data_IF_083775311568
#
_entry.id   IF_083775311568
#
_cell.length_a   1.000
_cell.length_b   1.000
_cell.length_c   1.000
_cell.angle_alpha   90.00
_cell.angle_beta   90.00
_cell.angle_gamma   90.00
#
_symmetry.space_group_name_H-M   'P 1'
#
loop_
_entity.id
_entity.type
_entity.pdbx_description
1 polymer ?
#
# COMPACT_ATOMS: atom_id res chain seq x y z
N UNK A 1 -10.63 -40.73 8.90
CA UNK A 1 -11.49 -40.81 9.90
C UNK A 1 -12.19 -39.02 10.09
N UNK A 2 -13.42 -39.13 10.71
CA UNK A 2 -14.50 -37.68 10.71
C UNK A 2 -13.58 -37.64 11.86
N UNK A 3 -13.74 -36.11 12.46
CA UNK A 3 -13.46 -35.79 13.46
C UNK A 3 -14.35 -35.76 14.73
N UNK A 4 -15.62 -36.03 14.19
CA UNK A 4 -16.83 -36.40 14.93
C UNK A 4 -16.81 -37.47 15.71
N UNK A 5 -16.68 -38.47 14.62
CA UNK A 5 -16.30 -40.11 15.22
C UNK A 5 -14.93 -40.06 15.94
N UNK A 6 -13.91 -39.65 15.47
CA UNK A 6 -12.61 -39.61 16.60
C UNK A 6 -13.13 -39.12 18.03
N UNK A 7 -13.80 -38.07 18.35
CA UNK A 7 -13.95 -37.42 19.57
C UNK A 7 -15.38 -38.45 20.46
N UNK A 8 -15.92 -38.99 19.92
CA UNK A 8 -17.38 -40.34 20.14
C UNK A 8 -16.84 -41.70 20.77
N UNK A 9 -15.70 -41.77 19.66
CA UNK A 9 -14.70 -43.05 20.26
C UNK A 9 -13.59 -42.30 21.21
N UNK A 10 -13.22 -41.33 21.67
CA UNK A 10 -12.85 -41.21 22.91
C UNK A 10 -13.45 -41.25 24.01
N UNK A 11 -14.47 -40.46 23.81
CA UNK A 11 -15.80 -40.30 24.59
C UNK A 11 -15.76 -42.03 25.66
N UNK A 12 -16.12 -42.88 24.66
CA UNK A 12 -16.10 -43.85 25.17
C UNK A 12 -15.25 -45.02 25.67
N UNK A 13 -13.94 -44.47 25.29
CA UNK A 13 -12.69 -45.08 25.52
C UNK A 13 -12.08 -44.16 27.11
N UNK A 14 -12.44 -43.03 27.32
CA UNK A 14 -12.26 -42.56 28.45
C UNK A 14 -12.80 -42.81 30.04
N UNK A 15 -12.05 -43.72 30.95
CA UNK A 15 -12.45 -43.69 32.44
C UNK A 15 -13.34 -42.51 33.35
N UNK A 16 -13.12 -41.92 32.92
CA UNK A 16 -13.49 -40.18 33.67
C UNK A 16 -14.86 -39.74 33.01
N UNK A 17 -15.31 -40.05 33.68
CA UNK A 17 -17.04 -39.50 33.10
C UNK A 17 -17.09 -38.41 32.99
N UNK A 18 -16.45 -37.11 33.54
CA UNK A 18 -16.53 -35.52 32.99
C UNK A 18 -15.76 -35.55 31.70
N UNK A 19 -14.95 -36.17 31.46
CA UNK A 19 -13.75 -35.64 30.16
C UNK A 19 -15.07 -36.70 29.29
N UNK A 20 -15.34 -37.72 29.04
CA UNK A 20 -16.77 -38.48 28.05
C UNK A 20 -17.68 -37.31 27.80
N UNK A 21 -17.88 -36.37 29.07
CA UNK A 21 -19.20 -35.76 28.65
C UNK A 21 -18.35 -34.33 27.75
N UNK A 22 -17.38 -34.18 28.25
CA UNK A 22 -17.11 -32.94 27.56
C UNK A 22 -16.53 -33.27 26.00
N UNK A 23 -16.00 -34.28 25.46
CA UNK A 23 -15.99 -34.38 24.42
C UNK A 23 -17.67 -35.28 23.19
N UNK A 24 -18.15 -35.61 24.45
CA UNK A 24 -19.76 -35.85 23.63
C UNK A 24 -20.47 -34.49 22.95
N UNK A 25 -20.30 -33.50 23.92
CA UNK A 25 -20.35 -31.71 24.24
C UNK A 25 -19.75 -31.05 22.97
N UNK A 26 -18.53 -31.51 22.78
CA UNK A 26 -17.86 -30.61 21.65
C UNK A 26 -18.47 -31.73 20.05
N UNK A 27 -18.01 -33.27 20.03
CA UNK A 27 -18.94 -33.88 19.42
C UNK A 27 -20.50 -32.80 18.44
N UNK A 28 -20.89 -32.99 19.33
CA UNK A 28 -22.74 -32.26 19.48
C UNK A 28 -23.16 -30.83 18.93
N UNK A 29 -21.65 -29.69 18.90
CA UNK A 29 -21.80 -28.60 19.11
C UNK A 29 -20.96 -28.81 17.86
N UNK A 30 -20.57 -29.82 17.06
CA UNK A 30 -19.88 -29.90 15.33
C UNK A 30 -21.08 -30.16 14.73
N UNK A 31 -21.64 -30.95 14.90
CA UNK A 31 -22.64 -31.89 14.41
C UNK A 31 -24.29 -30.62 14.43
N UNK A 32 -23.87 -29.76 14.89
CA UNK A 32 -25.36 -28.30 14.87
C UNK A 32 -25.84 -28.31 13.54
N UNK A 33 -24.62 -28.24 12.40
CA UNK A 33 -25.75 -27.29 11.51
C UNK A 33 -25.44 -28.88 10.18
N UNK A 34 -25.13 -29.61 10.74
CA UNK A 34 -25.39 -31.22 9.86
C UNK A 34 -26.46 -31.56 9.70
N UNK A 35 -27.38 -32.54 9.01
CA UNK A 35 -28.70 -33.08 8.64
C UNK A 35 -28.67 -34.02 9.25
N UNK A 36 -30.00 -34.42 9.94
CA UNK A 36 -30.11 -35.47 10.77
C UNK A 36 -29.66 -36.95 9.80
N UNK A 37 -29.59 -37.25 8.63
CA UNK A 37 -29.11 -38.69 7.93
C UNK A 37 -27.67 -38.55 8.12
N UNK A 38 -26.70 -37.44 7.84
CA UNK A 38 -25.67 -37.21 7.84
C UNK A 38 -24.88 -37.02 9.54
N UNK A 39 -25.52 -36.68 10.74
CA UNK A 39 -25.43 -37.11 12.34
C UNK A 39 -25.63 -38.62 12.26
N UNK A 40 -26.53 -39.43 11.91
CA UNK A 40 -26.85 -40.51 12.12
C UNK A 40 -25.80 -41.79 11.76
N UNK A 41 -25.64 -41.12 10.53
CA UNK A 41 -24.36 -41.81 9.54
C UNK A 41 -23.23 -41.83 10.50
N UNK A 42 -22.52 -40.61 11.08
CA UNK A 42 -21.99 -40.10 11.90
C UNK A 42 -21.57 -40.84 13.23
N UNK A 43 -22.19 -41.20 13.72
CA UNK A 43 -22.43 -41.77 14.91
C UNK A 43 -22.56 -43.40 14.76
N UNK A 44 -23.37 -44.09 13.70
CA UNK A 44 -23.58 -45.37 13.27
C UNK A 44 -21.88 -45.66 13.00
N UNK A 45 -21.24 -45.26 12.22
CA UNK A 45 -19.43 -45.26 11.94
C UNK A 45 -18.84 -44.92 12.91
N UNK A 46 -19.36 -44.02 14.38
CA UNK A 46 -18.17 -43.99 15.28
C UNK A 46 -18.21 -45.21 16.53
N UNK A 47 -19.45 -45.68 16.42
CA UNK A 47 -20.05 -46.73 17.36
C UNK A 47 -19.38 -48.14 16.86
N UNK A 48 -19.38 -48.45 15.60
CA UNK A 48 -18.42 -49.31 15.13
C UNK A 48 -17.39 -49.96 15.55
N UNK A 49 -17.31 -50.67 16.27
CA UNK A 49 -16.31 -51.32 16.70
C UNK A 49 -15.91 -50.90 17.96
N UNK A 50 -17.16 -50.24 18.70
CA UNK A 50 -16.91 -49.49 20.43
C UNK A 50 -17.21 -50.75 20.76
N UNK A 51 -16.56 -51.54 22.27
CA UNK A 51 -16.49 -52.87 22.68
C UNK A 51 -17.31 -52.34 23.98
N UNK A 52 -18.65 -52.56 24.39
CA UNK A 52 -19.44 -51.50 25.32
C UNK A 52 -19.26 -52.78 27.02
N UNK A 53 -18.78 -54.03 26.50
CA UNK A 53 -18.02 -55.11 27.58
C UNK A 53 -16.75 -54.23 27.91
N UNK A 54 -17.25 -53.57 29.50
CA UNK A 54 -15.82 -52.93 30.12
C UNK A 54 -14.96 -54.48 30.84
N UNK A 55 -13.48 -53.99 30.51
CA UNK A 55 -12.77 -54.84 31.08
C UNK A 55 -12.80 -54.70 32.59
N UNK A 56 -13.92 -55.27 33.74
CA UNK A 56 -13.97 -54.73 35.06
C UNK A 56 -13.89 -56.36 35.99
N UNK A 57 -14.24 -57.34 34.93
CA UNK A 57 -14.44 -58.33 35.24
C UNK A 57 -13.01 -59.59 35.82
N UNK A 58 -12.07 -59.33 35.31
CA UNK A 58 -10.94 -60.36 35.61
C UNK A 58 -10.07 -60.20 36.81
N UNK A 59 -10.38 -59.23 37.53
CA UNK A 59 -9.63 -58.93 39.20
C UNK A 59 -10.54 -59.63 39.96
N UNK A 60 -11.54 -59.85 39.84
CA UNK A 60 -12.24 -61.23 40.52
C UNK A 60 -11.67 -62.75 40.85
N UNK A 61 -11.22 -63.10 39.18
CA UNK A 61 -10.46 -64.69 38.95
C UNK A 61 -9.31 -64.50 40.00
N UNK A 62 -8.67 -63.55 39.38
CA UNK A 62 -6.73 -63.54 39.88
C UNK A 62 -6.75 -63.32 41.38
N UNK A 63 -8.01 -63.04 42.22
CA UNK A 63 -8.20 -62.92 43.78
C UNK A 63 -8.25 -64.24 43.91
N UNK A 64 -9.22 -65.03 43.56
CA UNK A 64 -9.79 -66.35 43.84
C UNK A 64 -8.32 -67.37 43.69
N UNK A 65 -7.35 -67.33 42.75
CA UNK A 65 -6.16 -68.32 42.52
C UNK A 65 -5.29 -67.69 43.03
N UNK A 66 -4.88 -66.46 43.84
CA UNK A 66 -3.77 -66.22 44.70
C UNK A 66 -3.95 -66.78 46.43
N UNK A 67 -5.39 -66.64 46.83
CA UNK A 67 -5.93 -67.22 47.84
C UNK A 67 -6.03 -69.09 47.49
N UNK A 68 -6.39 -69.77 47.06
CA UNK A 68 -5.92 -71.00 46.63
C UNK A 68 -4.77 -71.07 47.06
N UNK A 69 -3.31 -71.03 46.37
CA UNK A 69 -2.33 -71.09 45.97
C UNK A 69 -1.66 -71.09 47.38
N UNK A 70 -2.41 -70.24 48.22
CA UNK A 70 -1.93 -69.65 49.98
C UNK A 70 -2.32 -70.85 50.82
N UNK A 71 -2.94 -71.33 50.52
CA UNK A 71 -3.95 -72.45 51.01
C UNK A 71 -2.94 -73.81 51.54
N UNK A 72 -2.31 -74.40 49.58
CA UNK A 72 -1.67 -75.43 49.37
C UNK A 72 -0.09 -75.11 49.89
N UNK A 73 0.26 -73.96 49.72
CA UNK A 73 1.77 -73.96 50.47
C UNK A 73 1.73 -73.93 52.34
N UNK A 74 0.32 -73.68 52.89
CA UNK A 74 0.34 -73.80 54.16
C UNK A 74 0.50 -75.27 54.33
N UNK A 75 -0.20 -76.19 53.83
CA UNK A 75 0.00 -77.71 53.71
C UNK A 75 1.12 -78.57 53.43
N UNK A 76 1.49 -77.66 52.35
CA UNK A 76 3.11 -78.47 52.47
C UNK A 76 4.09 -77.93 53.72
N UNK A 77 4.32 -76.45 54.50
CA UNK A 77 4.85 -76.91 55.49
C UNK A 77 4.24 -77.39 56.92
N UNK A 78 3.33 -77.95 56.75
CA UNK A 78 2.52 -78.43 57.87
C UNK A 78 3.33 -80.08 57.88
N UNK A 79 2.93 -80.44 56.72
CA UNK A 79 3.63 -81.48 56.20
C UNK A 79 5.40 -82.19 56.25
N UNK A 80 6.03 -80.60 56.08
CA UNK A 80 7.33 -80.73 56.18
C UNK A 80 7.59 -80.93 57.76
N UNK A 81 7.10 -79.99 58.68
CA UNK A 81 6.98 -80.28 60.33
C UNK A 81 6.65 -81.38 60.66
N UNK A 82 5.90 -82.06 59.81
CA UNK A 82 5.50 -84.28 60.62
C UNK A 82 6.98 -84.80 59.90
N UNK A 83 7.57 -84.37 59.01
CA UNK A 83 8.46 -85.64 58.37
C UNK A 83 9.80 -84.95 59.37
N UNK A 84 9.88 -84.16 59.74
CA UNK A 84 10.92 -83.29 60.10
C UNK A 84 11.22 -84.22 61.79
N UNK A 85 9.51 -84.42 62.64
CA UNK A 85 9.73 -84.96 64.00
C UNK A 85 10.04 -86.53 63.71
N UNK A 86 10.14 -87.06 63.08
CA UNK A 86 10.76 -88.84 62.34
C UNK A 86 11.44 -89.53 62.58
N UNK A 87 13.30 -88.13 62.14
CA UNK A 87 14.59 -88.61 61.78
C UNK A 87 14.75 -88.56 62.93
N UNK A 88 14.82 -89.25 64.00
CA UNK A 88 15.90 -89.38 64.82
C UNK A 88 17.27 -89.96 64.42
N UNK A 89 18.05 -89.04 64.02
CA UNK A 89 19.38 -89.55 62.69
C UNK A 89 20.44 -89.63 63.93
N UNK A 90 20.47 -90.79 64.56
CA UNK A 90 21.76 -90.97 65.65
C UNK A 90 23.09 -91.19 65.23
N UNK A 91 23.89 -89.85 65.26
CA UNK A 91 24.88 -90.01 64.62
C UNK A 91 26.10 -91.11 65.10
N UNK A 92 26.43 -92.07 65.04
CA UNK A 92 27.28 -93.10 65.46
C UNK A 92 28.86 -92.63 64.61
N UNK A 93 29.25 -91.51 65.42
CA UNK A 93 31.16 -91.76 65.73
C UNK A 93 31.65 -92.42 66.65
N UNK A 94 32.17 -93.48 66.26
CA UNK A 94 32.85 -94.21 67.84
C UNK A 94 34.68 -93.97 67.56
N UNK A 95 35.16 -93.23 68.07
CA UNK A 95 36.87 -92.60 67.55
C UNK A 95 37.07 -93.77 67.51
N UNK A 96 38.33 -93.90 67.02
CA UNK A 96 38.84 -95.34 66.59
C UNK A 96 39.78 -95.38 68.21
N UNK A 97 39.14 -96.97 69.10
CA UNK A 97 39.50 -97.17 70.36
C UNK A 97 40.59 -97.04 70.57
N UNK A 98 42.01 -97.87 69.81
CA UNK A 98 43.33 -97.53 70.09
C UNK A 98 44.44 -96.17 69.95
N UNK A 99 43.66 -94.78 69.11
CA UNK A 99 44.06 -93.72 69.69
C UNK A 99 43.77 -92.98 70.23
N UNK A 100 42.13 -93.21 71.06
CA UNK A 100 42.12 -92.59 72.30
C UNK A 100 43.10 -93.75 73.58
N UNK A 101 42.29 -94.95 73.08
CA UNK A 101 43.11 -95.32 74.29
C UNK A 101 44.67 -95.10 74.43
N UNK A 102 45.45 -94.90 73.52
CA UNK A 102 47.09 -94.56 73.28
C UNK A 102 47.06 -93.32 73.85
N UNK A 103 45.95 -92.02 73.79
CA UNK A 103 46.20 -91.05 73.99
C UNK A 103 45.34 -90.82 75.41
N UNK A 104 45.01 -91.10 76.09
CA UNK A 104 44.34 -91.32 77.41
C UNK A 104 45.74 -91.71 78.36
N UNK A 105 46.33 -93.32 77.98
CA UNK A 105 47.29 -93.84 78.71
C UNK A 105 48.58 -92.40 78.66
N UNK A 106 48.90 -91.70 77.52
CA UNK A 106 50.02 -90.87 77.64
C UNK A 106 49.82 -89.40 78.26
N UNK A 107 48.05 -89.22 78.26
CA UNK A 107 47.81 -88.73 79.69
C UNK A 107 47.69 -88.77 80.60
N UNK A 108 47.53 -89.71 80.90
CA UNK A 108 47.68 -90.45 82.27
C UNK A 108 48.94 -90.30 82.55
N UNK A 109 50.08 -90.88 81.91
CA UNK A 109 51.44 -90.62 82.06
C UNK A 109 51.98 -89.32 82.49
N UNK A 110 51.45 -88.28 81.52
CA UNK A 110 51.78 -86.98 81.79
C UNK A 110 50.79 -86.35 83.02
N UNK A 111 50.03 -87.06 83.63
CA UNK A 111 49.53 -86.04 84.98
C UNK A 111 50.20 -86.86 86.09
N UNK A 112 51.16 -88.23 86.00
CA UNK A 112 51.62 -88.65 86.80
C UNK A 112 53.15 -87.79 87.07
N UNK A 113 53.36 -87.97 85.52
CA UNK A 113 54.74 -86.83 85.51
C UNK A 113 54.68 -85.61 86.44
N UNK A 114 53.82 -85.02 86.14
CA UNK A 114 53.73 -83.60 86.95
C UNK A 114 53.51 -83.81 88.37
N UNK A 115 53.30 -84.92 88.78
CA UNK A 115 52.37 -85.13 90.17
C UNK A 115 54.00 -85.47 91.20
N UNK A 116 54.90 -86.31 90.44
CA UNK A 116 56.11 -86.31 90.99
C UNK A 116 57.28 -85.53 90.00
N UNK A 117 58.49 -85.42 90.74
CA UNK A 117 59.72 -85.18 90.38
C UNK A 117 60.52 -85.11 89.53
N UNK A 118 59.77 -85.15 88.41
CA UNK A 118 60.15 -85.42 86.35
C UNK A 118 60.93 -84.12 86.62
N UNK A 119 62.22 -84.32 85.53
CA UNK A 119 62.62 -83.03 84.24
C UNK A 119 61.80 -82.68 83.50
N UNK A 120 61.90 -81.65 83.51
CA UNK A 120 60.60 -81.01 82.41
C UNK A 120 61.17 -81.35 80.66
N UNK A 121 62.15 -82.06 80.85
CA UNK A 121 62.42 -82.17 79.31
C UNK A 121 61.59 -83.36 79.35
N UNK A 122 61.04 -84.41 79.85
CA UNK A 122 60.34 -85.62 79.68
C UNK A 122 58.48 -85.34 79.75
N UNK A 123 58.17 -84.48 80.75
CA UNK A 123 56.77 -83.38 80.29
C UNK A 123 56.74 -83.19 79.43
N UNK A 124 57.76 -82.32 78.56
CA UNK A 124 57.55 -81.72 77.42
C UNK A 124 57.95 -82.59 76.62
N UNK A 125 58.14 -83.73 75.96
CA UNK A 125 58.44 -84.87 75.47
C UNK A 125 56.94 -85.88 75.38
N UNK A 126 56.51 -85.97 76.09
CA UNK A 126 55.04 -86.53 76.61
C UNK A 126 54.02 -85.35 76.34
N UNK A 127 54.07 -84.10 75.95
CA UNK A 127 53.08 -82.91 75.62
C UNK A 127 53.53 -82.72 74.08
N UNK A 128 54.35 -83.08 73.41
CA UNK A 128 54.91 -82.91 72.01
C UNK A 128 54.16 -84.36 71.27
N UNK A 129 54.63 -85.62 72.14
CA UNK A 129 54.03 -86.41 71.47
C UNK A 129 52.03 -86.77 71.96
N UNK A 130 51.33 -86.09 72.53
CA UNK A 130 49.92 -85.53 72.72
C UNK A 130 49.59 -84.69 71.53
N UNK A 131 50.21 -83.64 71.37
CA UNK A 131 50.20 -82.65 70.15
C UNK A 131 50.18 -83.17 68.79
N UNK A 132 50.95 -84.40 69.02
CA UNK A 132 51.72 -85.29 67.69
C UNK A 132 50.35 -86.17 67.52
N UNK A 133 49.86 -87.11 68.27
CA UNK A 133 48.67 -87.76 68.50
C UNK A 133 47.49 -86.88 68.33
N UNK A 134 47.43 -85.86 68.72
CA UNK A 134 46.14 -85.15 68.53
C UNK A 134 45.86 -84.73 66.92
N UNK A 135 47.04 -84.48 66.75
CA UNK A 135 47.35 -83.79 65.20
C UNK A 135 46.81 -85.15 64.17
N UNK A 136 47.68 -86.38 64.46
CA UNK A 136 47.12 -87.42 63.16
C UNK A 136 45.66 -87.91 63.62
N UNK A 137 44.95 -87.67 64.91
CA UNK A 137 43.70 -88.19 65.03
C UNK A 137 42.53 -86.90 64.30
N UNK A 138 43.17 -85.57 64.32
CA UNK A 138 42.22 -84.91 63.40
C UNK A 138 43.06 -84.93 61.51
N UNK A 139 44.18 -85.39 61.26
CA UNK A 139 44.22 -85.21 60.02
C UNK A 139 43.69 -86.83 59.89
N UNK A 140 43.60 -87.96 60.37
CA UNK A 140 42.32 -88.93 60.07
C UNK A 140 41.44 -88.51 60.36
N UNK A 141 40.41 -87.64 60.59
CA UNK A 141 39.48 -87.46 60.88
C UNK A 141 39.42 -86.23 59.68
N UNK A 142 39.86 -85.65 59.09
CA UNK A 142 39.69 -84.58 58.31
C UNK A 142 40.21 -85.55 56.70
N UNK A 143 40.68 -86.98 56.72
CA UNK A 143 41.06 -87.99 55.46
C UNK A 143 39.57 -88.61 55.20
N UNK A 144 38.77 -89.10 56.58
CA UNK A 144 37.95 -89.83 56.39
C UNK A 144 36.17 -88.64 55.78
N UNK A 145 36.61 -87.00 56.44
CA UNK A 145 35.27 -86.45 56.36
C UNK A 145 35.75 -86.16 54.47
N UNK A 146 36.74 -85.97 53.87
CA UNK A 146 37.00 -86.19 52.60
C UNK A 146 36.51 -87.38 51.98
N UNK A 147 36.92 -88.31 52.38
CA UNK A 147 36.26 -90.09 51.43
C UNK A 147 34.48 -90.20 51.82
N UNK A 148 33.83 -89.61 52.87
CA UNK A 148 32.54 -89.78 52.69
C UNK A 148 32.01 -88.18 51.89
N UNK A 149 32.49 -87.32 51.99
CA UNK A 149 32.42 -86.36 50.24
C UNK A 149 32.30 -86.61 49.28
N UNK A 150 33.30 -87.84 49.24
CA UNK A 150 33.53 -88.19 47.29
C UNK A 150 32.83 -89.27 47.40
N UNK A 151 32.48 -90.19 48.24
CA UNK A 151 31.72 -91.64 48.52
C UNK A 151 29.69 -91.33 48.12
N UNK A 152 29.95 -89.58 49.09
CA UNK A 152 28.21 -89.04 48.47
C UNK A 152 28.17 -88.80 47.19
N UNK A 153 29.52 -87.54 47.01
CA UNK A 153 29.37 -87.40 45.65
C UNK A 153 29.09 -88.12 44.59
N UNK A 154 29.66 -89.41 44.51
CA UNK A 154 29.97 -90.44 43.82
C UNK A 154 28.63 -91.37 43.94
N UNK A 155 28.23 -91.47 44.99
CA UNK A 155 26.61 -92.32 45.40
C UNK A 155 25.30 -91.31 44.62
N UNK A 156 25.86 -89.86 44.58
CA UNK A 156 24.88 -88.80 44.53
C UNK A 156 24.74 -89.23 42.92
N UNK A 157 26.03 -89.17 42.21
CA UNK A 157 25.77 -89.17 40.68
C UNK A 157 25.69 -90.52 40.15
N UNK A 158 25.63 -91.57 40.68
CA UNK A 158 25.34 -93.13 40.37
C UNK A 158 23.78 -93.09 40.21
N UNK A 159 23.30 -92.39 41.26
CA UNK A 159 21.83 -91.98 41.88
C UNK A 159 20.93 -91.51 40.76
N UNK A 160 21.71 -90.42 40.30
CA UNK A 160 21.55 -89.53 39.34
C UNK A 160 21.43 -90.58 37.90
N UNK A 161 22.48 -91.32 37.52
CA UNK A 161 22.91 -91.66 36.38
C UNK A 161 21.92 -93.06 36.35
N UNK A 162 21.04 -93.51 37.52
CA UNK A 162 19.87 -94.94 37.32
C UNK A 162 19.03 -94.28 37.29
N UNK A 163 18.45 -92.85 37.68
CA UNK A 163 17.49 -92.22 37.76
C UNK A 163 17.28 -91.67 35.55
N UNK A 164 18.11 -91.40 35.39
CA UNK A 164 18.76 -91.06 33.67
C UNK A 164 18.38 -92.47 33.02
N UNK A 165 18.49 -93.96 33.86
CA UNK A 165 18.17 -95.15 33.20
C UNK A 165 17.05 -95.37 33.02
N UNK A 166 16.09 -95.02 33.81
CA UNK A 166 14.67 -95.09 33.90
C UNK A 166 14.01 -94.22 32.76
N UNK A 167 13.22 -95.00 31.85
CA UNK A 167 12.30 -94.38 31.39
C UNK A 167 11.45 -92.94 31.67
N UNK A 168 11.02 -92.65 32.43
CA UNK A 168 10.38 -91.66 33.50
C UNK A 168 12.09 -90.63 33.17
N UNK A 169 12.93 -90.90 34.36
CA UNK A 169 14.00 -90.25 34.08
C UNK A 169 14.67 -89.53 32.96
N UNK A 170 14.51 -90.38 31.44
CA UNK A 170 14.59 -89.80 30.33
C UNK A 170 13.91 -88.92 29.42
N UNK A 171 12.56 -89.02 29.83
CA UNK A 171 11.46 -88.38 29.60
C UNK A 171 11.25 -87.17 30.05
N UNK A 172 12.10 -86.72 31.67
CA UNK A 172 12.20 -85.61 32.64
C UNK A 172 13.50 -84.61 31.86
N UNK A 173 14.54 -85.68 31.96
CA UNK A 173 15.74 -84.80 31.05
C UNK A 173 15.57 -84.63 29.72
N UNK A 174 15.06 -85.04 28.90
CA UNK A 174 13.94 -84.47 27.44
C UNK A 174 13.10 -83.63 27.61
N UNK A 175 12.27 -83.68 28.77
CA UNK A 175 11.40 -82.48 28.77
C UNK A 175 12.30 -81.17 29.42
N UNK A 176 13.55 -81.40 30.48
CA UNK A 176 14.45 -79.82 30.96
C UNK A 176 14.69 -79.32 29.53
N UNK A 177 15.45 -80.31 28.69
CA UNK A 177 15.84 -79.44 27.64
C UNK A 177 14.86 -79.26 26.52
N UNK A 178 13.78 -79.53 26.58
CA UNK A 178 12.75 -78.87 25.31
C UNK A 178 12.59 -77.48 26.37
N UNK A 179 12.38 -77.57 27.91
CA UNK A 179 11.74 -76.43 28.61
C UNK A 179 13.17 -75.42 28.02
N UNK A 180 14.44 -75.83 28.30
CA UNK A 180 15.15 -74.71 28.04
C UNK A 180 15.38 -74.26 26.24
N UNK A 181 15.12 -75.03 25.83
CA UNK A 181 15.24 -74.63 24.08
C UNK A 181 13.89 -73.60 24.02
N UNK A 182 12.82 -73.74 24.47
CA UNK A 182 11.70 -73.03 24.48
C UNK A 182 11.90 -71.46 24.89
N UNK A 183 12.84 -71.55 26.38
CA UNK A 183 13.03 -70.64 26.74
C UNK A 183 14.21 -70.01 26.23
N UNK A 184 15.02 -70.27 25.83
CA UNK A 184 15.87 -69.80 24.86
C UNK A 184 15.55 -68.75 22.84
N UNK A 185 14.00 -69.75 22.79
CA UNK A 185 13.67 -69.70 21.59
C UNK A 185 12.28 -68.24 21.73
N UNK A 186 11.56 -68.32 23.38
CA UNK A 186 11.43 -67.30 23.76
C UNK A 186 12.19 -66.05 24.39
N UNK A 187 13.04 -65.97 24.64
CA UNK A 187 14.30 -65.21 25.00
C UNK A 187 14.98 -63.94 24.00
N UNK A 188 14.89 -65.19 22.79
CA UNK A 188 15.18 -64.58 21.34
C UNK A 188 14.34 -63.96 20.68
N UNK A 189 13.18 -64.18 20.73
CA UNK A 189 11.88 -63.84 19.69
C UNK A 189 11.37 -62.10 20.92
N UNK A 190 11.69 -62.19 22.22
CA UNK A 190 11.52 -61.26 22.95
C UNK A 190 12.86 -59.83 22.40
N UNK A 191 14.33 -60.46 22.59
CA UNK A 191 15.09 -59.54 21.61
C UNK A 191 14.43 -58.53 20.57
N UNK A 192 14.43 -59.87 19.64
CA UNK A 192 13.61 -59.41 18.07
C UNK A 192 12.77 -58.16 18.72
N UNK A 193 11.84 -58.53 19.02
CA UNK A 193 10.54 -57.64 19.17
C UNK A 193 10.74 -56.76 20.00
N UNK A 194 11.70 -56.45 20.94
CA UNK A 194 12.18 -54.81 21.33
C UNK A 194 12.90 -54.29 20.26
N UNK A 195 13.99 -54.97 19.35
CA UNK A 195 14.33 -54.31 18.64
C UNK A 195 13.73 -53.66 17.67
N UNK A 196 12.17 -54.12 17.23
CA UNK A 196 11.59 -53.99 16.60
C UNK A 196 10.74 -52.39 16.95
N UNK A 197 10.54 -52.72 18.48
CA UNK A 197 9.91 -51.63 18.49
C UNK A 197 10.58 -50.45 19.22
N UNK A 198 11.84 -50.51 19.38
CA UNK A 198 13.03 -49.23 19.42
C UNK A 198 13.09 -49.01 18.10
N UNK A 199 13.24 -49.79 17.07
CA UNK A 199 13.31 -49.14 15.44
C UNK A 199 11.85 -48.36 15.16
N UNK A 200 11.11 -48.92 15.58
CA UNK A 200 9.52 -48.41 15.86
C UNK A 200 9.80 -46.45 16.49
N UNK A 201 9.89 -46.95 17.38
CA UNK A 201 9.90 -45.75 18.18
C UNK A 201 10.55 -44.81 17.75
N UNK A 202 12.03 -44.94 17.33
CA UNK A 202 13.03 -44.36 16.97
C UNK A 202 12.68 -43.48 15.65
N UNK A 203 12.01 -44.25 14.53
CA UNK A 203 11.26 -43.49 13.46
C UNK A 203 10.09 -42.74 13.49
N UNK A 204 8.83 -43.09 14.45
CA UNK A 204 8.07 -42.46 15.33
C UNK A 204 8.99 -40.82 15.50
N UNK A 205 10.04 -40.87 16.23
CA UNK A 205 10.31 -39.79 17.23
C UNK A 205 11.04 -39.02 15.72
N UNK A 206 11.51 -39.49 15.14
CA UNK A 206 11.97 -38.80 13.80
C UNK A 206 11.27 -38.36 13.04
N UNK A 207 9.54 -38.60 12.87
CA UNK A 207 8.76 -38.00 12.38
C UNK A 207 7.63 -36.86 13.26
N UNK A 208 7.88 -37.00 14.29
CA UNK A 208 7.63 -35.92 15.20
C UNK A 208 8.59 -35.11 15.08
N UNK A 209 9.74 -34.95 15.06
CA UNK A 209 10.90 -34.06 15.04
C UNK A 209 10.47 -33.20 13.86
N UNK A 210 10.20 -33.98 12.36
CA UNK A 210 10.27 -33.62 11.13
C UNK A 210 8.93 -32.50 11.19
N UNK A 211 7.76 -33.25 11.88
CA UNK A 211 6.60 -32.73 11.51
C UNK A 211 6.56 -31.26 12.99
N UNK A 212 7.87 -31.08 13.47
CA UNK A 212 7.88 -29.93 14.81
C UNK A 212 9.01 -28.46 13.96
N UNK A 213 9.60 -29.66 12.74
CA UNK A 213 10.48 -28.48 12.44
C UNK A 213 9.61 -27.68 11.24
N UNK A 214 8.81 -28.53 10.24
CA UNK A 214 7.82 -27.91 9.28
C UNK A 214 7.26 -27.23 9.58
N UNK A 215 6.41 -27.72 10.99
CA UNK A 215 5.00 -26.67 11.52
C UNK A 215 6.08 -24.93 12.15
N UNK A 216 7.28 -25.37 12.70
CA UNK A 216 7.98 -24.14 12.69
C UNK A 216 8.52 -22.94 11.55
N UNK A 217 8.64 -23.87 10.40
CA UNK A 217 8.83 -22.80 9.61
C UNK A 217 7.79 -22.39 8.72
N UNK A 218 6.32 -23.27 8.57
CA UNK A 218 5.29 -22.77 8.54
C UNK A 218 4.62 -21.69 9.30
N UNK A 219 5.18 -21.36 10.65
CA UNK A 219 4.98 -20.16 11.54
C UNK A 219 5.53 -19.24 10.95
N UNK A 220 6.74 -18.99 11.03
CA UNK A 220 7.85 -18.46 10.45
C UNK A 220 7.10 -17.74 8.89
N UNK A 221 7.18 -18.70 8.45
CA UNK A 221 6.80 -17.99 7.10
C UNK A 221 5.39 -17.27 6.89
N UNK A 222 4.62 -17.85 7.68
CA UNK A 222 3.05 -17.14 7.92
C UNK A 222 3.11 -15.99 8.43
N UNK A 223 3.94 -15.80 9.91
CA UNK A 223 4.53 -14.14 10.32
C UNK A 223 5.16 -13.45 9.84
N UNK A 224 6.27 -13.88 8.15
CA UNK A 224 6.64 -13.35 6.98
C UNK A 224 5.90 -12.40 6.30
N UNK A 225 4.56 -13.70 6.03
CA UNK A 225 3.62 -13.05 5.09
C UNK A 225 2.57 -12.12 5.97
N UNK A 226 1.92 -12.02 7.22
CA UNK A 226 1.53 -11.15 7.73
C UNK A 226 2.10 -10.23 7.97
N UNK A 227 3.41 -9.89 7.84
CA UNK A 227 4.35 -8.64 8.24
C UNK A 227 4.00 -8.15 6.74
N UNK A 228 4.25 -8.93 5.65
CA UNK A 228 4.02 -7.97 4.27
C UNK A 228 2.72 -7.43 3.63
N UNK A 229 1.57 -8.15 4.42
CA UNK A 229 0.25 -7.46 4.24
C UNK A 229 0.21 -6.74 5.29
N UNK A 230 0.48 -6.34 6.36
CA UNK A 230 0.57 -5.30 7.04
C UNK A 230 1.12 -3.80 5.84
N UNK A 231 1.89 -4.12 5.52
CA UNK A 231 3.06 -3.25 4.93
C UNK A 231 2.28 -2.66 3.84
N UNK A 232 1.37 -3.40 2.97
CA UNK A 232 1.02 -3.35 1.61
C UNK A 232 -0.38 -3.28 2.24
N UNK A 233 -0.92 -2.75 3.44
CA UNK A 233 -2.28 -2.09 3.59
C UNK A 233 -1.66 -0.53 4.27
N UNK A 234 -0.41 -0.68 4.63
CA UNK A 234 -0.32 0.71 5.09
C UNK A 234 -0.24 1.72 3.82
N UNK A 235 0.85 1.09 2.63
CA UNK A 235 0.95 1.54 1.68
C UNK A 235 -0.37 1.99 0.68
N UNK A 236 -0.99 0.92 1.26
CA UNK A 236 -2.36 1.05 0.03
C UNK A 236 -3.02 2.15 1.11
N UNK A 237 -2.94 2.63 2.29
CA UNK A 237 -3.57 3.98 3.01
C UNK A 237 -2.83 5.29 2.68
N UNK A 238 -1.77 5.02 2.66
CA UNK A 238 -0.66 6.35 1.92
C UNK A 238 -1.29 6.83 0.62
N UNK A 239 -1.38 6.09 -0.06
CA UNK A 239 -1.78 5.96 -1.61
C UNK A 239 -3.17 6.85 -1.60
N UNK A 240 -3.96 6.30 -0.82
CA UNK A 240 -5.93 6.79 -0.55
C UNK A 240 -5.61 8.47 -0.15
N UNK A 241 -4.93 8.45 0.40
CA UNK A 241 -4.80 9.71 1.63
C UNK A 241 -3.95 10.66 0.34
N UNK A 242 -2.95 10.50 -0.16
CA UNK A 242 -2.35 11.30 -1.43
C UNK A 242 -3.66 11.67 -2.52
N UNK A 243 -4.51 10.30 -2.81
CA UNK A 243 -5.33 10.40 -4.15
C UNK A 243 -5.93 11.75 -3.40
N UNK A 244 -6.99 11.35 -1.93
CA UNK A 244 -8.11 12.24 -1.45
C UNK A 244 -7.51 13.92 -1.61
N UNK A 245 -5.96 14.19 -1.02
CA UNK A 245 -5.07 15.60 -1.05
C UNK A 245 -5.02 15.87 -3.12
N UNK A 246 -4.70 15.10 -3.24
CA UNK A 246 -4.62 15.58 -5.05
C UNK A 246 -6.19 15.60 -5.11
N UNK A 247 -7.13 15.21 -4.95
CA UNK A 247 -8.58 15.34 -5.22
C UNK A 247 -8.70 16.95 -4.70
N UNK A 248 -8.53 16.90 -3.22
CA UNK A 248 -8.51 18.55 -2.89
C UNK A 248 -8.16 19.79 -3.75
N UNK A 249 -6.72 19.52 -3.88
CA UNK A 249 -6.22 20.03 -4.54
C UNK A 249 -6.62 20.39 -6.41
N UNK A 250 -7.02 19.22 -6.94
CA UNK A 250 -7.64 19.28 -7.79
C UNK A 250 -8.99 20.62 -8.05
N UNK A 251 -9.56 20.15 -7.60
CA UNK A 251 -10.98 20.79 -6.84
C UNK A 251 -10.86 22.42 -6.54
N UNK A 252 -9.69 22.87 -5.47
CA UNK A 252 -9.45 23.70 -5.48
C UNK A 252 -8.67 24.74 -6.55
N UNK A 253 -7.92 23.98 -7.12
CA UNK A 253 -7.37 24.73 -8.47
C UNK A 253 -8.22 24.76 -9.70
N UNK A 254 -9.68 23.57 -10.13
CA UNK A 254 -10.57 23.83 -10.80
C UNK A 254 -11.71 25.22 -10.16
N UNK A 255 -11.88 25.91 -8.78
CA UNK A 255 -12.85 26.85 -8.55
C UNK A 255 -12.09 27.77 -8.90
N UNK A 256 -10.33 27.89 -8.85
CA UNK A 256 -9.60 29.28 -8.78
C UNK A 256 -9.86 29.29 -10.65
N UNK A 257 -10.08 28.08 -11.26
CA UNK A 257 -9.86 28.68 -13.00
C UNK A 257 -11.72 28.82 -12.95
N UNK A 258 -12.14 28.41 -12.09
CA UNK A 258 -13.57 28.89 -12.65
C UNK A 258 -13.91 30.34 -12.46
N UNK A 259 -13.39 30.91 -11.43
CA UNK A 259 -13.75 32.11 -11.02
C UNK A 259 -13.00 33.27 -12.08
N UNK A 260 -11.85 32.70 -12.24
CA UNK A 260 -10.82 33.54 -13.09
C UNK A 260 -11.57 33.74 -14.79
N UNK A 261 -12.52 32.59 -14.94
CA UNK A 261 -13.40 32.42 -16.21
C UNK A 261 -14.43 33.79 -15.89
N UNK A 262 -15.00 33.35 -14.92
CA UNK A 262 -15.83 34.19 -14.74
C UNK A 262 -15.59 35.78 -14.19
N UNK A 263 -14.20 36.08 -14.14
CA UNK A 263 -14.01 37.81 -14.00
C UNK A 263 -13.61 37.94 -15.49
N UNK A 264 -12.83 36.77 -16.55
CA UNK A 264 -12.78 37.70 -17.22
C UNK A 264 -14.18 37.75 -18.48
N UNK A 265 -15.19 36.74 -18.21
CA UNK A 265 -16.64 37.18 -18.64
C UNK A 265 -17.40 38.65 -18.36
N UNK A 266 -16.89 38.72 -17.37
CA UNK A 266 -17.46 40.50 -17.22
C UNK A 266 -16.53 41.29 -17.35
N UNK A 267 -15.05 40.94 -17.63
CA UNK A 267 -13.97 42.08 -18.30
C UNK A 267 -14.58 42.13 -19.43
N UNK A 268 -15.10 40.91 -20.34
CA UNK A 268 -15.77 40.68 -21.50
C UNK A 268 -16.82 41.90 -21.91
N UNK A 269 -18.06 41.89 -20.91
CA UNK A 269 -18.75 42.46 -20.84
C UNK A 269 -19.09 44.03 -20.58
N UNK A 270 -17.89 44.31 -19.80
CA UNK A 270 -17.39 46.03 -19.97
C UNK A 270 -16.58 46.33 -20.85
N UNK A 271 -16.03 45.47 -21.40
CA UNK A 271 -15.23 46.17 -22.77
C UNK A 271 -16.23 46.13 -23.88
N UNK A 272 -17.08 45.21 -23.87
CA UNK A 272 -18.19 45.17 -24.69
C UNK A 272 -18.93 46.81 -25.13
N UNK A 273 -19.54 46.65 -23.41
CA UNK A 273 -20.18 48.18 -23.55
C UNK A 273 -19.29 49.43 -23.56
N UNK A 274 -18.43 49.55 -23.24
CA UNK A 274 -17.60 50.50 -23.64
C UNK A 274 -17.38 50.62 -25.19
N UNK A 275 -16.87 49.69 -26.29
CA UNK A 275 -17.02 49.95 -27.39
C UNK A 275 -18.49 50.35 -28.06
N UNK A 276 -19.15 50.01 -27.43
CA UNK A 276 -20.78 49.98 -28.11
C UNK A 276 -21.18 51.84 -27.73
N UNK A 277 -20.85 51.97 -26.54
CA UNK A 277 -20.63 53.71 -26.01
C UNK A 277 -19.68 54.39 -27.00
N UNK A 278 -18.85 53.94 -27.31
CA UNK A 278 -17.81 54.47 -28.23
C UNK A 278 -18.53 54.43 -30.12
N UNK A 279 -18.59 53.55 -30.45
CA UNK A 279 -20.07 53.38 -31.57
C UNK A 279 -20.77 54.38 -31.43
N UNK A 280 -21.29 54.51 -30.47
CA UNK A 280 -22.10 55.94 -30.41
C UNK A 280 -21.78 57.33 -30.54
N UNK A 281 -20.61 57.35 -29.65
CA UNK A 281 -19.90 58.48 -29.71
C UNK A 281 -19.78 59.13 -31.20
N UNK A 282 -19.14 57.86 -32.13
CA UNK A 282 -18.81 58.11 -32.80
C UNK A 282 -19.11 58.54 -33.85
N UNK A 283 -20.67 57.55 -34.35
CA UNK A 283 -22.03 58.23 -34.92
C UNK A 283 -22.55 59.57 -34.70
N UNK A 284 -22.75 60.00 -33.60
CA UNK A 284 -23.09 61.10 -33.68
C UNK A 284 -21.88 62.44 -33.66
N UNK A 285 -20.37 62.06 -33.71
CA UNK A 285 -19.42 62.96 -34.16
C UNK A 285 -19.57 62.92 -36.02
N UNK A 286 -19.73 61.51 -36.35
CA UNK A 286 -20.24 61.87 -37.91
C UNK A 286 -21.18 62.60 -38.52
N UNK A 287 -22.60 62.14 -37.59
CA UNK A 287 -23.95 63.07 -37.84
C UNK A 287 -23.11 65.07 -38.09
N UNK A 288 -22.52 64.94 -36.69
CA UNK A 288 -21.91 66.47 -36.37
C UNK A 288 -21.34 67.06 -37.65
N UNK A 289 -20.41 66.16 -38.04
CA UNK A 289 -19.21 66.53 -39.13
C UNK A 289 -19.92 66.78 -40.53
N UNK A 290 -21.02 65.82 -40.70
CA UNK A 290 -21.76 65.80 -41.90
C UNK A 290 -22.89 67.15 -41.92
N UNK A 291 -23.27 67.62 -40.54
CA UNK A 291 -23.96 68.94 -40.75
C UNK A 291 -23.14 70.14 -40.88
N UNK A 292 -22.19 70.09 -40.12
CA UNK A 292 -20.96 71.48 -40.40
C UNK A 292 -20.59 71.55 -41.78
N UNK A 293 -20.05 70.06 -42.20
CA UNK A 293 -19.70 70.33 -43.72
C UNK A 293 -21.05 70.99 -44.47
N UNK A 294 -22.37 70.56 -44.36
CA UNK A 294 -23.35 71.13 -45.21
C UNK A 294 -23.41 72.62 -44.48
N UNK A 295 -23.36 73.51 -43.68
CA UNK A 295 -23.49 74.34 -43.14
C UNK A 295 -22.05 75.18 -43.63
N UNK A 296 -21.13 74.52 -43.69
CA UNK A 296 -20.00 75.79 -44.33
C UNK A 296 -19.99 75.36 -45.68
N UNK A 297 -20.56 74.47 -46.47
CA UNK A 297 -21.03 74.51 -47.63
C UNK A 297 -21.83 75.46 -48.50
N UNK A 298 -22.99 75.78 -47.10
CA UNK A 298 -23.82 76.86 -47.51
C UNK A 298 -23.39 77.89 -47.42
N UNK A 299 -22.76 78.41 -46.13
CA UNK A 299 -21.79 79.80 -46.36
C UNK A 299 -21.02 80.09 -47.51
N UNK A 300 -20.30 78.83 -47.72
CA UNK A 300 -19.44 78.94 -48.88
C UNK A 300 -20.79 79.50 -50.12
N UNK A 301 -21.52 78.96 -50.64
CA UNK A 301 -22.53 79.60 -51.49
C UNK A 301 -22.96 81.17 -51.81
N UNK A 302 -23.47 81.38 -50.25
CA UNK A 302 -23.77 82.39 -50.48
C UNK A 302 -22.50 83.42 -50.21
N UNK A 303 -21.38 82.53 -49.41
CA UNK A 303 -19.94 83.95 -49.89
C UNK A 303 -20.07 84.25 -51.47
N UNK A 304 -20.12 83.59 -51.91
CA UNK A 304 -20.27 82.84 -54.13
C UNK A 304 -21.15 84.30 -54.26
N UNK A 305 -22.62 83.82 -54.27
CA UNK A 305 -23.64 84.91 -54.23
C UNK A 305 -23.36 86.25 -54.39
N UNK A 306 -22.38 86.85 -52.92
CA UNK A 306 -22.24 87.59 -52.49
C UNK A 306 -21.16 88.74 -53.26
N UNK A 307 -20.46 87.64 -53.64
CA UNK A 307 -18.66 88.30 -54.71
C UNK A 307 -19.84 88.53 -55.78
N UNK A 308 -20.49 87.67 -56.65
CA UNK A 308 -21.60 87.88 -57.53
C UNK A 308 -21.74 89.03 -57.68
N UNK A 309 -22.48 89.14 -56.31
CA UNK A 309 -23.23 90.66 -56.04
C UNK A 309 -22.54 91.98 -56.32
N UNK A 310 -20.77 92.23 -55.93
CA UNK A 310 -20.31 93.10 -56.22
C UNK A 310 -19.63 92.89 -57.57
N UNK A 311 -19.47 92.16 -58.14
CA UNK A 311 -18.75 92.03 -59.40
C UNK A 311 -19.52 92.92 -60.36
N UNK A 312 -21.16 92.47 -60.33
CA UNK A 312 -22.11 93.23 -60.95
C UNK A 312 -22.53 94.44 -60.54
N UNK A 313 -22.46 95.09 -58.97
CA UNK A 313 -22.29 96.22 -58.42
C UNK A 313 -20.89 96.98 -59.02
N UNK A 314 -19.65 96.37 -59.04
CA UNK A 314 -18.48 97.05 -59.72
C UNK A 314 -18.97 97.41 -61.21
N UNK A 315 -19.13 96.31 -61.99
CA UNK A 315 -19.19 96.86 -63.43
C UNK A 315 -20.70 98.01 -63.95
N UNK A 316 -21.39 97.77 -62.72
CA UNK A 316 -22.45 99.33 -62.77
C UNK A 316 -21.96 100.05 -62.56
N UNK A 317 -21.04 100.30 -61.46
CA UNK A 317 -20.30 101.52 -61.40
C UNK A 317 -19.06 102.16 -62.04
N UNK A 318 -18.56 101.10 -63.12
CA UNK A 318 -17.86 101.78 -64.23
C UNK A 318 -18.27 101.76 -65.29
N UNK A 319 -19.55 101.11 -65.75
CA UNK A 319 -20.81 101.85 -66.26
C UNK A 319 -20.83 103.38 -65.91
N UNK A 320 -21.44 103.72 -64.66
CA UNK A 320 -21.11 105.16 -64.03
C UNK A 320 -20.68 105.91 -64.31
N UNK A 321 -19.23 105.39 -64.45
CA UNK A 321 -18.05 105.97 -64.05
C UNK A 321 -17.48 106.69 -66.17
N UNK A 322 -18.11 105.25 -66.59
CA UNK A 322 -17.87 105.94 -68.15
C UNK A 322 -18.96 106.81 -68.61
N UNK A 323 -20.26 106.77 -67.92
CA UNK A 323 -21.19 107.63 -68.62
C UNK A 323 -20.97 109.24 -67.98
N UNK A 324 -20.52 108.96 -66.25
CA UNK A 324 -19.78 109.89 -66.26
C UNK A 324 -19.05 110.91 -67.11
N UNK A 325 -17.94 109.65 -67.10
CA UNK A 325 -16.53 110.46 -68.67
C UNK A 325 -16.97 111.06 -69.53
N UNK A 326 -17.96 110.43 -70.36
CA UNK A 326 -18.72 110.80 -71.56
C UNK A 326 -19.64 112.02 -71.15
N UNK A 327 -19.89 111.84 -70.30
CA UNK A 327 -20.62 113.49 -69.76
C UNK A 327 -19.68 114.98 -69.40
N UNK A 328 -18.31 114.52 -69.15
CA UNK A 328 -17.78 115.58 -68.73
C UNK A 328 -16.90 116.03 -70.20
N UNK A 329 -16.60 115.14 -71.50
CA UNK A 329 -16.09 115.74 -72.52
C UNK A 329 -17.31 115.64 -73.45
N UNK A 330 -18.43 115.61 -73.10
CA UNK A 330 -19.59 116.23 -73.79
C UNK A 330 -19.62 117.40 -73.74
N UNK A 331 -19.65 117.66 -72.12
CA UNK A 331 -19.33 119.22 -71.49
C UNK A 331 -18.27 119.72 -71.97
N UNK A 332 -17.25 119.50 -72.19
CA UNK A 332 -16.29 119.86 -72.40
C UNK A 332 -16.22 120.54 -74.22
N UNK A 333 -16.65 119.67 -74.68
CA UNK A 333 -17.13 119.74 -76.45
C UNK A 333 -18.21 121.06 -76.31
N UNK A 334 -18.89 120.95 -75.57
CA UNK A 334 -19.91 122.02 -75.67
C UNK A 334 -19.58 123.14 -75.13
N UNK A 335 -18.94 123.15 -74.16
CA UNK A 335 -17.80 124.38 -73.63
C UNK A 335 -16.81 125.06 -74.97
N UNK A 336 -16.68 123.99 -75.33
CA UNK A 336 -15.53 124.64 -76.92
C UNK A 336 -16.17 125.18 -77.75
N UNK A 337 -17.25 124.13 -78.06
CA UNK A 337 -18.47 124.66 -79.14
C UNK A 337 -19.06 126.72 -78.73
N UNK A 338 -19.53 126.02 -77.78
CA UNK A 338 -19.70 127.54 -77.11
C UNK A 338 -18.56 129.11 -77.13
N UNK A 339 -17.50 128.75 -76.76
CA UNK A 339 -16.22 129.18 -76.99
C UNK A 339 -16.14 129.81 -78.28
N UNK A 340 -16.10 128.70 -79.01
CA UNK A 340 -16.13 128.97 -80.39
C UNK A 340 -17.57 129.94 -81.16
N UNK A 341 -18.43 129.83 -81.07
CA UNK A 341 -19.81 130.80 -81.15
C UNK A 341 -19.49 131.83 -80.57
N UNK A 342 -18.55 132.27 -79.53
CA UNK A 342 -18.45 133.34 -78.74
C UNK A 342 -17.22 134.12 -79.21
N UNK A 343 -16.42 133.96 -79.87
CA UNK A 343 -15.30 134.06 -80.88
C UNK A 343 -15.86 134.06 -82.03
N UNK A 344 -16.86 133.97 -82.76
CA UNK A 344 -17.53 133.95 -83.81
C UNK A 344 -18.31 135.05 -83.92
N UNK A 345 -19.14 135.02 -82.45
CA UNK A 345 -20.19 136.55 -82.07
C UNK A 345 -19.00 137.82 -81.88
N UNK A 346 -18.09 137.51 -81.17
CA UNK A 346 -17.57 138.85 -81.50
C UNK A 346 -16.55 138.93 -82.49
N UNK A 347 -16.19 138.07 -83.58
CA UNK A 347 -16.05 138.62 -84.60
C UNK A 347 -17.05 139.10 -85.74
N UNK A 348 -18.57 138.47 -85.36
CA UNK A 348 -19.18 139.29 -86.04
C UNK A 348 -19.51 140.59 -85.67
N UNK A 349 -19.28 140.85 -84.33
CA UNK A 349 -19.83 142.47 -83.72
C UNK A 349 -18.26 143.29 -84.25
N UNK A 350 -17.13 142.23 -84.21
CA UNK A 350 -16.22 143.26 -84.80
C UNK A 350 -16.52 143.93 -86.69
N UNK A 351 -16.53 142.67 -87.35
CA UNK A 351 -17.07 142.94 -88.39
C UNK A 351 -18.03 143.73 -89.00
N UNK A 352 -19.22 143.85 -87.52
CA UNK A 352 -20.18 144.82 -87.32
C UNK A 352 -19.54 146.58 -87.21
N UNK A 353 -18.62 146.36 -86.21
CA UNK A 353 -17.86 148.01 -85.84
C UNK A 353 -17.20 147.88 -87.32
N UNK A 354 -16.80 147.29 -87.95
CA UNK A 354 -16.05 147.63 -89.52
C UNK A 354 -16.84 148.40 -90.72
N UNK A 355 -18.20 147.54 -90.59
CA UNK A 355 -19.27 147.96 -90.82
C UNK A 355 -19.67 149.25 -90.25
N UNK A 356 -19.98 149.58 -89.46
CA UNK A 356 -20.81 150.89 -88.74
C UNK A 356 -19.39 152.46 -89.22
N UNK A 357 -18.13 151.75 -88.76
CA UNK A 357 -17.39 152.72 -89.45
C UNK A 357 -17.34 153.36 -91.02
N UNK A 358 -17.86 152.41 -91.77
CA UNK A 358 -18.17 152.44 -93.64
C UNK A 358 -19.57 152.91 -94.12
N UNK A 359 -20.05 153.05 -92.82
CA UNK A 359 -21.52 153.75 -92.77
C UNK A 359 -21.43 155.36 -92.69
N UNK A 360 -20.67 155.58 -91.89
CA UNK A 360 -19.86 156.75 -91.29
C UNK A 360 -19.65 157.81 -92.67
N UNK A 361 -18.28 156.79 -93.11
CA UNK A 361 -17.82 157.08 -94.33
C UNK A 361 -18.82 157.67 -95.43
N UNK A 362 -19.55 156.72 -96.19
CA UNK A 362 -21.02 156.76 -97.11
C UNK A 362 -21.48 157.83 -96.70
N UNK A 363 -21.91 158.05 -95.10
CA UNK A 363 -23.02 159.51 -94.73
C UNK A 363 -22.05 161.14 -95.26
N UNK A 364 -20.94 160.76 -94.72
CA UNK A 364 -19.67 161.88 -95.23
C UNK A 364 -19.43 162.12 -97.09
N UNK A 365 -19.45 161.17 -97.59
CA UNK A 365 -19.97 161.03 -99.31
C UNK A 365 -21.13 161.81 -99.85
N UNK A 366 -22.03 161.70 -99.12
CA UNK A 366 -23.70 161.95 -99.23
C UNK A 366 -23.71 163.58 -98.79
N UNK A 367 -23.30 164.04 -98.05
CA UNK A 367 -23.44 165.50 -97.47
C UNK A 367 -22.25 166.26 -98.66
N UNK A 368 -20.89 165.84 -98.52
CA UNK A 368 -20.29 166.61 -99.96
C UNK A 368 -21.07 166.13 -101.03
N UNK A 369 -22.02 165.52 -101.83
CA UNK A 369 -23.01 165.43 -102.83
C UNK A 369 -24.03 166.44 -103.10
N UNK A 370 -24.40 166.74 -101.90
CA UNK A 370 -25.61 167.93 -101.78
C UNK A 370 -25.48 169.10 -101.67
N UNK A 371 -24.40 169.26 -101.01
CA UNK A 371 -23.38 170.46 -101.66
C UNK A 371 -22.90 171.16 -102.77
N UNK A 372 -22.67 169.99 -103.69
CA UNK A 372 -22.18 170.39 -105.22
C UNK A 372 -23.26 170.71 -105.59
N UNK A 373 -24.32 170.50 -106.02
CA UNK A 373 -25.52 170.40 -106.73
C UNK A 373 -26.39 171.63 -106.72
N UNK A 374 -26.20 172.79 -105.36
CA UNK A 374 -26.94 173.39 -105.10
C UNK A 374 -25.98 175.03 -105.48
N UNK A 375 -25.32 174.98 -106.48
CA UNK A 375 -24.28 175.82 -106.74
C UNK A 375 -23.49 175.97 -108.44
N UNK A 376 -24.55 175.51 -109.29
CA UNK A 376 -23.91 175.60 -110.63
C UNK A 376 -25.40 175.68 -111.20
N UNK A 377 -25.85 177.11 -111.53
CA UNK A 377 -26.86 177.74 -111.70
C UNK A 377 -26.26 178.86 -112.54
N UNK A 378 -26.08 178.68 -113.82
CA UNK A 378 -24.68 179.63 -114.69
C UNK A 378 -24.13 179.49 -116.17
N UNK A 379 -24.78 178.29 -117.24
CA UNK A 379 -24.23 178.14 -118.10
C UNK A 379 -25.36 178.18 -119.04
N UNK A 380 -25.73 179.33 -119.83
CA UNK A 380 -26.47 179.53 -120.65
C UNK A 380 -25.47 179.27 -122.00
N UNK A 381 -26.00 178.92 -123.10
CA UNK A 381 -25.38 178.98 -124.43
C UNK A 381 -24.24 177.72 -125.03
N UNK A 382 -24.47 176.88 -125.34
CA UNK A 382 -23.61 176.11 -126.08
C UNK A 382 -24.43 175.06 -127.40
N UNK A 383 -25.45 174.00 -126.79
CA UNK A 383 -25.73 173.21 -127.80
C UNK A 383 -27.48 173.76 -127.95
N UNK A 384 -27.89 174.82 -128.64
CA UNK A 384 -28.84 175.17 -129.72
C UNK A 384 -27.90 175.40 -130.98
N UNK A 385 -27.00 174.62 -131.11
CA UNK A 385 -26.03 174.66 -132.66
C UNK A 385 -25.01 173.63 -132.49
N UNK A 386 -25.69 172.41 -133.24
CA UNK A 386 -25.22 171.44 -133.74
C UNK A 386 -26.40 170.61 -133.99
N UNK A 387 -26.83 170.36 -135.61
CA UNK A 387 -27.36 169.19 -136.44
C UNK A 387 -28.69 168.61 -135.52
N UNK A 388 -30.04 168.96 -136.76
CA UNK A 388 -30.27 168.77 -137.89
C UNK A 388 -29.06 168.08 -138.40
N UNK A 389 -28.95 166.96 -137.77
CA UNK A 389 -29.57 165.44 -138.92
C UNK A 389 -30.66 164.15 -137.94
#
# INVERSE_FOLDING_TARGET
MSIIQNLIKKAFGTENVNEAASFLASACNRMKNSSKAEIQYEIEQALCGVNLNRPGSHDVGILARLKAAEAEAMQLRAELKAVAGKSKTKTVYQDNPETLRRLAEVQGELAAARLNTVPPADIQRLSARIAGLQKSLESERDHHYQELALLRETLQRKMEEQVLLTPEGRANQALSERVLDLQKRLAAQKETHNAELAQLHETMQQDIDNQRQLRSELVKNGNALVETVQGLQEQIAALKQRLQETDAQGETARGAYEQALQAHQIYINVLKNEISELVQKNKRLETRLTEQRSETQASSLAAAELDQKILSLHCSLDEMAETAQNYARAKENAEAAASQLRSALEQALSDSQHNASRCETLSRKLEAAEAELNRSSGAKSFMRWMTEK
#
